data_IF_596814715721
#
_entry.id   IF_596814715721
#
_cell.length_a   1.000
_cell.length_b   1.000
_cell.length_c   1.000
_cell.angle_alpha   90.00
_cell.angle_beta   90.00
_cell.angle_gamma   90.00
#
_symmetry.space_group_name_H-M   'P 1'
#
loop_
_entity.id
_entity.type
_entity.pdbx_description
1 polymer ?
#
# COMPACT_ATOMS: atom_id res chain seq x y z
N UNK A 1 6.73 -3.17 12.58
CA UNK A 1 7.73 -3.49 11.90
C UNK A 1 7.58 -4.31 11.48
N UNK A 2 6.07 -5.53 11.59
CA UNK A 2 6.05 -6.93 10.63
C UNK A 2 5.51 -6.53 9.48
N UNK A 3 4.50 -5.96 9.07
CA UNK A 3 4.29 -5.33 7.09
C UNK A 3 5.48 -5.64 6.86
N UNK A 4 6.58 -3.95 6.67
CA UNK A 4 7.17 -4.09 6.05
C UNK A 4 8.58 -5.35 5.49
N UNK A 5 8.86 -6.22 6.99
CA UNK A 5 9.91 -7.18 6.94
C UNK A 5 9.30 -8.55 6.25
N UNK A 6 8.02 -8.36 5.34
CA UNK A 6 7.36 -9.34 4.86
C UNK A 6 6.91 -8.69 3.33
N UNK A 7 6.71 -7.24 3.05
CA UNK A 7 6.03 -6.19 2.30
C UNK A 7 7.36 -6.67 1.27
N UNK A 8 8.45 -5.99 2.00
CA UNK A 8 9.99 -5.26 0.85
C UNK A 8 10.20 -5.94 0.32
N UNK A 9 10.46 -7.35 0.76
CA UNK A 9 11.32 -8.75 0.15
C UNK A 9 10.10 -9.43 -0.73
N UNK A 10 8.82 -9.36 -0.85
CA UNK A 10 7.87 -9.61 -1.65
C UNK A 10 7.78 -8.53 -2.84
N UNK A 11 7.82 -7.35 -2.78
CA UNK A 11 7.69 -6.39 -3.97
C UNK A 11 9.44 -6.66 -4.87
N UNK A 12 10.20 -6.71 -3.72
CA UNK A 12 11.89 -7.21 -4.34
C UNK A 12 11.58 -7.74 -5.70
N UNK A 13 10.71 -9.18 -5.14
CA UNK A 13 10.93 -10.37 -5.99
C UNK A 13 10.27 -10.28 -7.19
N UNK A 14 9.17 -9.15 -7.28
CA UNK A 14 8.45 -8.87 -8.19
C UNK A 14 9.39 -7.47 -9.18
N UNK A 15 10.34 -7.56 -8.99
CA UNK A 15 11.49 -6.42 -9.87
C UNK A 15 10.70 -5.17 -10.10
N UNK A 16 9.67 -4.49 -8.91
CA UNK A 16 9.25 -3.44 -9.07
C UNK A 16 9.85 -2.27 -8.61
N UNK A 17 9.80 -1.11 -9.13
CA UNK A 17 10.71 0.32 -8.60
C UNK A 17 9.39 0.77 -7.69
N UNK A 18 9.31 1.26 -6.75
CA UNK A 18 8.65 1.12 -5.62
C UNK A 18 8.88 2.11 -4.98
N UNK A 19 8.22 2.75 -4.38
CA UNK A 19 8.01 3.78 -2.51
C UNK A 19 6.78 3.23 -2.23
N UNK A 20 7.66 3.41 -0.50
CA UNK A 20 6.30 3.04 -0.05
C UNK A 20 5.84 4.17 1.11
N UNK A 21 4.58 5.06 1.19
CA UNK A 21 4.45 6.08 2.01
C UNK A 21 3.25 5.52 3.40
N UNK A 22 3.61 5.77 4.45
CA UNK A 22 2.94 5.30 5.20
C UNK A 22 2.28 6.75 5.80
N UNK A 23 0.93 6.94 5.84
CA UNK A 23 0.65 7.79 6.11
C UNK A 23 -0.47 7.87 7.77
N UNK A 24 -0.14 8.69 8.30
CA UNK A 24 -0.06 8.52 9.62
C UNK A 24 -1.00 9.60 10.16
N UNK A 25 -2.50 9.45 10.83
CA UNK A 25 -3.37 10.51 11.48
C UNK A 25 -3.57 10.84 12.85
N UNK A 26 -3.23 11.90 12.80
CA UNK A 26 -2.64 12.82 14.03
C UNK A 26 -4.19 12.82 14.87
N UNK A 27 -4.00 12.65 16.31
CA UNK A 27 -4.50 11.85 17.48
C UNK A 27 -6.06 13.25 17.37
N UNK A 28 -6.72 12.73 18.16
CA UNK A 28 -8.19 13.77 18.99
C UNK A 28 -8.77 14.11 17.41
N UNK A 29 -8.96 13.81 16.60
CA UNK A 29 -9.88 13.14 15.13
C UNK A 29 -10.69 11.74 15.12
N UNK A 30 -11.59 11.70 14.77
CA UNK A 30 -12.03 10.22 14.28
C UNK A 30 -11.54 9.33 12.92
N UNK A 31 -10.61 8.69 13.32
CA UNK A 31 -9.87 8.29 11.69
C UNK A 31 -10.82 7.95 10.38
N UNK A 32 -9.86 8.47 9.40
CA UNK A 32 -10.65 8.56 8.21
C UNK A 32 -9.74 7.96 7.01
N UNK A 33 -9.91 6.45 7.14
CA UNK A 33 -8.94 5.49 6.33
C UNK A 33 -9.18 6.35 4.42
N UNK A 34 -10.13 6.53 4.04
CA UNK A 34 -10.41 7.31 2.33
C UNK A 34 -9.69 8.68 2.79
N UNK A 35 -9.90 9.57 3.31
CA UNK A 35 -9.06 10.75 3.43
C UNK A 35 -7.61 10.28 3.65
N UNK A 36 -6.91 9.51 4.39
CA UNK A 36 -5.41 9.37 3.77
C UNK A 36 -4.77 8.77 2.92
N UNK A 37 -5.46 7.87 2.10
CA UNK A 37 -5.40 7.36 1.31
C UNK A 37 -5.53 8.73 -0.05
N UNK A 38 -6.17 9.57 0.28
CA UNK A 38 -6.02 10.37 -0.68
C UNK A 38 -5.15 11.57 -0.62
N UNK A 39 -4.81 11.77 0.87
CA UNK A 39 -3.15 12.50 1.18
C UNK A 39 -1.95 11.64 0.41
N UNK A 40 -1.86 10.51 0.74
CA UNK A 40 -0.81 10.13 0.92
C UNK A 40 -0.45 10.18 -1.16
N UNK A 41 -1.42 9.93 -1.82
CA UNK A 41 -1.94 9.89 -2.93
C UNK A 41 -0.93 11.15 -3.51
N UNK A 42 -1.53 12.11 -3.22
CA UNK A 42 -1.01 13.66 -3.63
C UNK A 42 0.73 14.17 -2.65
N UNK A 43 0.55 13.61 -1.35
CA UNK A 43 1.83 13.63 -0.86
C UNK A 43 3.04 12.28 -1.78
N UNK A 44 2.76 11.75 -2.19
CA UNK A 44 3.80 10.67 -3.39
C UNK A 44 4.12 11.49 -4.63
N UNK A 45 3.09 11.92 -5.27
CA UNK A 45 3.07 12.46 -6.33
C UNK A 45 4.38 13.89 -6.10
N UNK A 46 4.48 14.72 -4.84
CA UNK A 46 5.67 15.34 -4.65
C UNK A 46 7.17 14.81 -4.51
N UNK A 47 7.19 13.16 -4.51
CA UNK A 47 8.34 12.70 -4.42
C UNK A 47 9.21 12.51 -5.36
N UNK A 48 7.91 11.66 -6.56
CA UNK A 48 8.24 10.81 -7.61
C UNK A 48 6.84 10.96 -8.70
N UNK A 49 6.53 10.87 -10.24
CA UNK A 49 5.70 10.95 -10.57
C UNK A 49 5.69 9.50 -11.09
N UNK A 50 4.33 8.76 -10.02
CA UNK A 50 4.32 6.77 -10.16
C UNK A 50 3.02 6.94 -11.17
N UNK A 51 3.00 5.86 -11.92
CA UNK A 51 2.24 5.75 -12.84
C UNK A 51 1.21 4.53 -12.13
N UNK A 52 1.56 4.16 -10.90
CA UNK A 52 0.46 3.47 -10.06
C UNK A 52 0.53 3.05 -8.78
N UNK A 53 -0.70 3.36 -8.24
CA UNK A 53 -0.89 3.58 -6.57
C UNK A 53 -1.50 1.95 -5.92
N UNK A 54 -1.06 1.75 -5.49
CA UNK A 54 -1.93 0.55 -4.96
C UNK A 54 -1.63 0.82 -2.72
N UNK A 55 -3.09 0.72 -2.72
CA UNK A 55 -3.85 1.00 -1.49
C UNK A 55 -4.10 -0.02 -0.68
N UNK A 56 -3.01 0.14 0.30
CA UNK A 56 -2.56 -1.60 1.11
C UNK A 56 -3.10 -0.72 2.49
N UNK A 57 -3.64 -2.21 3.37
CA UNK A 57 -3.84 -1.53 5.01
C UNK A 57 -3.14 -2.19 5.67
N UNK A 58 -2.24 -1.90 6.45
CA UNK A 58 -1.48 -1.95 7.71
C UNK A 58 -1.14 -3.48 8.05
N UNK A 59 -1.95 -3.94 8.14
CA UNK A 59 -2.61 -5.32 8.82
C UNK A 59 -2.81 -6.34 7.61
N UNK A 60 -1.93 -6.40 6.22
CA UNK A 60 -2.83 -7.58 5.20
C UNK A 60 -1.31 -7.79 4.77
N UNK A 61 -0.97 -9.11 4.98
CA UNK A 61 0.33 -9.58 4.16
C UNK A 61 0.24 -10.79 3.11
N UNK A 62 1.04 -10.48 1.97
CA UNK A 62 0.88 -11.26 0.50
C UNK A 62 0.76 -12.88 0.78
N UNK A 63 0.27 -13.79 0.88
CA UNK A 63 1.10 -15.30 0.95
C UNK A 63 1.54 -15.45 -0.37
N UNK A 64 1.11 -14.99 -1.59
CA UNK A 64 1.57 -15.33 -2.74
C UNK A 64 2.10 -14.82 -3.66
N UNK A 65 3.37 -14.76 -3.88
CA UNK A 65 4.11 -13.84 -5.15
C UNK A 65 3.15 -13.57 -6.58
N UNK A 66 2.67 -14.66 -7.03
CA UNK A 66 1.97 -14.53 -7.79
C UNK A 66 0.64 -13.63 -8.15
N UNK A 67 0.76 -13.04 -6.49
CA UNK A 67 -0.46 -11.66 -6.66
C UNK A 67 0.48 -10.64 -6.68
N UNK A 68 0.46 -10.35 -8.41
CA UNK A 68 1.41 -8.96 -8.51
C UNK A 68 0.64 -7.48 -8.92
N UNK A 69 1.84 -6.53 -7.77
CA UNK A 69 1.27 -5.37 -7.10
C UNK A 69 1.88 -4.58 -8.41
N UNK A 70 0.71 -4.48 -9.48
CA UNK A 70 1.17 -3.21 -9.96
C UNK A 70 -0.56 -3.30 -11.08
N UNK A 71 -0.21 -2.00 -10.98
CA UNK A 71 -1.82 -1.09 -12.16
C UNK A 71 -2.29 -2.44 -12.99
N UNK A 72 -3.18 -2.59 -13.96
CA UNK A 72 -3.66 -3.55 -15.27
C UNK A 72 -4.79 -1.78 -15.29
N UNK A 73 -5.32 -1.93 -17.28
CA UNK A 73 -6.35 -1.59 -17.52
C UNK A 73 -6.96 -0.91 -16.85
N UNK A 74 -7.43 -1.98 -15.77
CA UNK A 74 -8.71 -1.59 -15.16
C UNK A 74 -8.59 -1.55 -13.63
N UNK A 75 -9.38 -1.08 -12.53
CA UNK A 75 -9.19 -1.19 -11.26
C UNK A 75 -8.62 -2.62 -10.56
N UNK A 76 -8.04 -3.02 -10.19
CA UNK A 76 -7.59 -4.04 -9.69
C UNK A 76 -7.97 -4.08 -8.06
N UNK A 77 -8.67 -5.43 -7.65
CA UNK A 77 -9.02 -6.00 -6.34
C UNK A 77 -7.92 -6.57 -5.79
N UNK A 78 -6.87 -6.40 -4.85
CA UNK A 78 -5.64 -7.15 -4.85
C UNK A 78 -6.31 -8.85 -3.38
N UNK A 79 -6.49 -8.08 -2.50
CA UNK A 79 -6.84 -9.14 -1.72
C UNK A 79 -8.55 -9.72 -2.10
N UNK A 80 -8.08 -10.74 -2.66
CA UNK A 80 -9.28 -11.61 -2.96
C UNK A 80 -9.83 -12.41 -1.74
N UNK A 81 -8.94 -12.69 -1.03
CA UNK A 81 -9.45 -14.12 -0.41
C UNK A 81 -7.91 -13.31 1.12
N UNK A 82 -8.27 -13.96 2.69
CA UNK A 82 -7.24 -13.01 3.51
C UNK A 82 -7.92 -13.47 4.92
N UNK A 83 -7.21 -12.70 6.30
CA UNK A 83 -7.25 -12.93 7.22
C UNK A 83 -6.58 -11.95 7.63
N UNK A 84 -7.10 -10.31 7.98
CA UNK A 84 -6.65 -9.19 8.69
C UNK A 84 -5.97 -9.88 10.16
N UNK A 85 -4.89 -9.28 10.40
CA UNK A 85 -3.98 -9.72 11.75
C UNK A 85 -4.55 -9.04 12.61
N UNK A 86 -5.81 -8.73 12.49
CA UNK A 86 -6.59 -7.73 13.93
C UNK A 86 -5.96 -6.83 14.45
N UNK A 87 -4.84 -6.06 13.92
CA UNK A 87 -3.98 -4.10 14.19
C UNK A 87 -4.86 -3.47 14.29
N UNK A 88 -5.26 -2.80 15.21
CA UNK A 88 -6.09 -1.67 15.29
C UNK A 88 -5.46 -0.19 14.68
N UNK A 89 -4.45 -0.13 14.22
CA UNK A 89 -3.56 0.64 13.82
C UNK A 89 -4.41 1.64 12.54
N UNK A 90 -3.99 3.14 13.04
CA UNK A 90 -5.08 4.34 12.26
C UNK A 90 -4.22 5.13 11.43
N UNK A 91 -3.25 3.94 10.92
CA UNK A 91 -2.54 4.18 9.28
C UNK A 91 -2.92 3.49 8.41
N UNK A 92 -2.28 4.02 7.27
CA UNK A 92 -2.24 3.52 6.01
C UNK A 92 -1.03 3.23 4.70
N UNK A 93 -0.88 2.74 4.41
CA UNK A 93 0.04 2.47 3.67
C UNK A 93 -0.39 2.80 1.88
N UNK A 94 0.83 3.47 1.32
CA UNK A 94 0.07 3.75 0.04
C UNK A 94 1.54 3.28 -0.92
N UNK A 95 1.70 2.42 -1.82
CA UNK A 95 2.89 1.98 -3.17
C UNK A 95 2.30 2.59 -3.83
N UNK A 96 3.70 3.68 -4.30
CA UNK A 96 4.12 4.08 -5.52
C UNK A 96 4.84 3.34 -6.26
N UNK A 97 4.39 3.25 -7.87
CA UNK A 97 4.62 1.73 -8.75
C UNK A 97 5.29 2.37 -9.80
N UNK A 98 6.46 2.28 -10.23
CA UNK A 98 6.58 2.46 -11.72
C UNK A 98 6.54 1.64 -12.99
N UNK A 99 5.77 1.65 -13.78
CA UNK A 99 5.33 0.21 -14.86
C UNK A 99 6.58 0.36 -15.65
N UNK A 100 6.77 -0.61 -15.72
CA UNK A 100 8.69 -0.88 -16.95
C UNK A 100 7.63 -0.27 -18.44
#
# INVERSE_FOLDING_TARGET
MYLLEHLHPFLQRQQLDYGIYVIHQAEGKKFNRAKLLNVGYLEALKEENWDCFIFHDVDLVPENDFNLYKCEEHPKHLVVAGTALGTGYVTVDILGVLLP
#
